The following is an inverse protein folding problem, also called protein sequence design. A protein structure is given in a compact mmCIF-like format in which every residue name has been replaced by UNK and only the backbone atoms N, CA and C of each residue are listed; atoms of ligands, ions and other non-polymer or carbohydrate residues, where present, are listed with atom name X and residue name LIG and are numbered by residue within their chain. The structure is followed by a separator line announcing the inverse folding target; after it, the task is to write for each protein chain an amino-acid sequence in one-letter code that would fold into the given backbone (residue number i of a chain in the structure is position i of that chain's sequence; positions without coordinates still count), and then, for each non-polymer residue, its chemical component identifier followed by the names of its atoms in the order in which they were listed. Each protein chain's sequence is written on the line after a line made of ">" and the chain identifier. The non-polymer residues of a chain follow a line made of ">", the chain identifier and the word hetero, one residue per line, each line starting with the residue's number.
data_IF_420436998294
#
_entry.id   IF_420436998294
#
_cell.length_a   1.000
_cell.length_b   1.000
_cell.length_c   1.000
_cell.angle_alpha   90.00
_cell.angle_beta   90.00
_cell.angle_gamma   90.00
#
_symmetry.space_group_name_H-M   'P 1'
#
loop_
_entity.id
_entity.type
_entity.pdbx_description
1 polymer ?
#
# COMPACT_ATOMS: atom_id res chain seq x y z
N UNK A 1 26.38 -30.21 -25.80
CA UNK A 1 27.38 -30.48 -25.07
C UNK A 1 27.95 -29.55 -24.28
N UNK A 2 28.46 -29.49 -23.25
CA UNK A 2 28.40 -30.46 -22.61
C UNK A 2 27.61 -30.66 -21.00
N UNK A 3 27.74 -31.88 -20.44
CA UNK A 3 27.05 -31.86 -18.89
C UNK A 3 28.31 -31.51 -17.77
N UNK A 4 27.51 -31.39 -17.04
CA UNK A 4 27.96 -31.64 -15.61
C UNK A 4 27.07 -31.82 -14.83
N UNK A 5 26.70 -33.25 -14.20
CA UNK A 5 25.82 -33.64 -13.13
C UNK A 5 26.47 -34.46 -12.20
N UNK A 6 26.63 -34.26 -11.15
CA UNK A 6 27.40 -34.80 -9.96
C UNK A 6 26.16 -35.35 -9.14
N UNK A 7 25.21 -36.38 -9.42
CA UNK A 7 24.25 -36.81 -8.40
C UNK A 7 25.20 -37.80 -7.56
N UNK A 8 25.76 -38.19 -6.91
CA UNK A 8 26.12 -39.76 -6.48
C UNK A 8 25.32 -39.88 -4.99
N UNK A 9 24.78 -41.04 -5.13
CA UNK A 9 23.75 -41.65 -3.71
C UNK A 9 23.91 -43.05 -3.40
N UNK A 10 23.22 -43.05 -1.83
CA UNK A 10 23.30 -44.41 -1.41
C UNK A 10 24.74 -43.98 -0.46
N UNK A 11 24.46 -44.48 1.22
CA UNK A 11 23.73 -45.44 1.61
C UNK A 11 23.09 -45.49 2.86
N UNK A 12 22.41 -46.45 3.81
CA UNK A 12 21.39 -45.73 4.35
C UNK A 12 21.55 -46.22 6.30
N UNK A 13 21.19 -45.56 7.38
CA UNK A 13 20.73 -45.98 8.19
C UNK A 13 21.82 -45.90 9.38
N UNK A 14 21.64 -46.45 11.00
CA UNK A 14 20.56 -44.98 11.61
C UNK A 14 21.14 -44.76 13.20
N UNK A 15 22.30 -43.45 13.40
CA UNK A 15 22.45 -43.38 15.11
C UNK A 15 22.39 -42.27 15.25
N UNK A 16 21.18 -41.45 16.45
CA UNK A 16 21.15 -41.43 17.72
C UNK A 16 22.79 -40.60 18.85
N UNK A 17 22.11 -39.76 19.27
CA UNK A 17 23.14 -39.05 20.14
C UNK A 17 24.35 -37.72 19.48
N UNK A 18 23.92 -36.51 19.95
CA UNK A 18 25.12 -35.58 19.29
C UNK A 18 24.69 -34.21 20.07
N UNK A 19 24.53 -33.00 20.92
CA UNK A 19 24.57 -31.74 21.25
C UNK A 19 26.01 -31.65 21.98
N UNK A 20 26.71 -30.96 21.05
CA UNK A 20 27.81 -29.97 21.09
C UNK A 20 27.87 -28.79 20.95
N UNK A 21 27.54 -28.09 22.02
CA UNK A 21 28.71 -27.20 22.31
C UNK A 21 29.51 -26.10 21.80
N UNK A 22 28.73 -24.73 21.69
CA UNK A 22 30.00 -23.91 21.80
C UNK A 22 29.80 -22.84 23.35
N UNK A 23 30.07 -22.70 24.18
CA UNK A 23 30.05 -22.43 25.50
C UNK A 23 31.52 -21.73 25.27
N UNK A 24 31.78 -20.26 25.33
CA UNK A 24 33.25 -19.88 25.72
C UNK A 24 33.10 -18.85 26.93
N UNK A 25 33.32 -19.66 27.57
CA UNK A 25 33.74 -19.11 29.00
C UNK A 25 34.67 -18.16 29.34
N UNK A 26 34.01 -17.18 30.12
CA UNK A 26 34.78 -16.59 30.97
C UNK A 26 33.96 -15.73 32.04
N UNK A 27 34.38 -16.92 33.10
CA UNK A 27 33.84 -16.20 34.45
C UNK A 27 32.90 -14.94 34.95
N UNK A 28 32.05 -15.22 35.33
CA UNK A 28 31.88 -14.84 36.59
C UNK A 28 30.39 -15.64 37.29
N UNK A 29 30.72 -16.60 38.41
CA UNK A 29 29.74 -17.31 39.18
C UNK A 29 28.61 -16.51 39.17
N UNK A 30 27.29 -17.41 38.73
CA UNK A 30 25.68 -17.14 39.44
C UNK A 30 25.22 -18.55 38.51
N UNK A 31 24.89 -19.78 39.32
CA UNK A 31 23.89 -21.08 38.82
C UNK A 31 23.12 -20.87 37.88
N UNK A 32 23.52 -21.30 36.44
CA UNK A 32 22.22 -21.32 35.51
C UNK A 32 21.34 -22.63 35.86
N UNK A 33 20.48 -23.00 36.24
CA UNK A 33 19.47 -24.10 36.60
C UNK A 33 18.35 -23.26 36.39
N UNK A 34 17.65 -23.09 35.47
CA UNK A 34 16.88 -22.80 35.15
C UNK A 34 15.62 -23.46 35.88
N UNK A 35 15.06 -23.10 36.98
CA UNK A 35 14.11 -23.55 37.98
C UNK A 35 12.44 -23.99 37.17
N UNK A 36 11.86 -23.35 36.39
CA UNK A 36 11.14 -23.90 35.37
C UNK A 36 11.68 -25.18 34.10
N UNK A 37 12.63 -25.23 34.15
CA UNK A 37 13.30 -26.41 32.87
C UNK A 37 13.43 -27.85 33.87
N UNK A 38 13.92 -27.40 35.26
CA UNK A 38 13.38 -28.38 36.49
C UNK A 38 12.32 -29.01 36.30
N UNK A 39 11.28 -28.47 36.61
CA UNK A 39 9.78 -28.60 36.49
C UNK A 39 9.74 -29.22 35.73
N UNK A 40 9.84 -28.99 34.09
CA UNK A 40 9.60 -29.53 32.88
C UNK A 40 9.78 -30.78 33.16
N UNK A 41 11.15 -31.12 33.24
CA UNK A 41 11.88 -32.39 32.86
C UNK A 41 11.59 -33.53 34.34
N UNK A 42 11.20 -33.06 35.23
CA UNK A 42 10.20 -34.21 36.32
C UNK A 42 8.82 -35.09 35.73
N UNK A 43 9.20 -35.67 35.12
CA UNK A 43 8.29 -36.86 33.82
C UNK A 43 7.12 -37.23 34.85
N UNK A 44 7.33 -37.17 36.23
CA UNK A 44 5.84 -37.82 36.85
C UNK A 44 5.26 -36.42 37.49
N UNK A 45 5.83 -35.61 37.63
CA UNK A 45 5.10 -34.14 38.65
C UNK A 45 3.69 -33.62 37.69
N UNK A 46 3.09 -34.14 36.72
CA UNK A 46 1.87 -33.93 36.21
C UNK A 46 0.54 -34.46 37.22
N UNK A 47 0.71 -34.80 37.89
CA UNK A 47 -0.06 -35.31 39.47
C UNK A 47 0.17 -34.12 40.34
N UNK A 48 1.36 -34.22 40.97
CA UNK A 48 1.43 -32.84 41.75
C UNK A 48 0.83 -31.70 41.75
N UNK A 49 0.89 -30.85 39.81
CA UNK A 49 0.51 -29.75 39.34
C UNK A 49 -0.81 -30.25 39.83
N UNK A 50 -1.48 -31.15 39.04
CA UNK A 50 -2.79 -31.58 39.09
C UNK A 50 -3.64 -31.39 39.93
N UNK A 51 -3.22 -32.12 41.34
CA UNK A 51 -3.10 -32.27 42.73
C UNK A 51 -3.23 -30.35 42.97
N UNK A 52 -2.39 -29.92 42.96
CA UNK A 52 -2.24 -28.14 43.13
C UNK A 52 -3.34 -27.42 42.80
N UNK A 53 -3.65 -27.49 41.65
CA UNK A 53 -5.20 -26.88 41.11
C UNK A 53 -6.49 -27.76 41.29
N UNK A 54 -6.35 -28.80 42.06
CA UNK A 54 -7.88 -29.11 42.37
C UNK A 54 -8.06 -28.83 43.48
N UNK A 55 -6.57 -28.84 44.38
CA UNK A 55 -6.92 -28.11 45.81
C UNK A 55 -7.69 -26.51 46.12
N UNK A 56 -7.83 -26.19 44.52
CA UNK A 56 -8.95 -24.63 44.44
C UNK A 56 -9.80 -24.89 44.76
N UNK A 57 -10.91 -26.35 45.10
CA UNK A 57 -12.34 -27.11 44.87
C UNK A 57 -12.35 -27.42 45.93
N UNK A 58 -12.14 -27.92 46.85
CA UNK A 58 -11.87 -28.85 48.06
C UNK A 58 -11.38 -28.47 49.06
N UNK A 59 -12.24 -28.16 50.07
CA UNK A 59 -11.99 -27.72 51.89
C UNK A 59 -11.30 -28.84 52.48
N UNK A 60 -10.67 -28.68 53.16
CA UNK A 60 -9.73 -29.30 54.59
C UNK A 60 -8.76 -30.56 54.01
N UNK A 61 -7.58 -30.07 53.93
CA UNK A 61 -6.61 -30.56 54.83
C UNK A 61 -5.08 -29.47 55.40
N UNK A 62 -4.83 -30.01 56.75
CA UNK A 62 -3.63 -29.51 57.51
C UNK A 62 -2.26 -30.17 57.20
N UNK A 63 -1.41 -29.41 56.77
CA UNK A 63 0.18 -30.27 56.81
C UNK A 63 0.96 -29.16 56.52
N UNK A 64 1.68 -29.21 57.75
CA UNK A 64 2.96 -28.43 57.89
C UNK A 64 4.03 -28.40 56.80
N UNK A 65 4.36 -27.75 56.30
CA UNK A 65 5.70 -27.40 55.83
C UNK A 65 5.44 -25.52 54.78
N UNK A 66 6.33 -25.10 55.64
CA UNK A 66 6.76 -23.39 55.57
C UNK A 66 7.34 -22.96 54.07
N UNK A 67 7.08 -23.95 53.00
CA UNK A 67 7.43 -22.53 51.43
C UNK A 67 6.20 -22.52 51.07
N UNK A 68 5.68 -21.59 51.23
CA UNK A 68 5.02 -21.00 49.97
C UNK A 68 4.43 -21.62 48.80
N UNK A 69 4.01 -21.90 48.32
CA UNK A 69 3.59 -22.92 46.86
C UNK A 69 4.22 -21.60 46.24
N UNK A 70 5.04 -21.60 45.59
CA UNK A 70 5.60 -20.17 44.08
C UNK A 70 4.60 -20.87 43.04
N UNK A 71 3.80 -19.77 43.13
CA UNK A 71 2.91 -20.48 41.76
C UNK A 71 3.63 -20.12 40.58
N UNK A 72 2.69 -20.89 39.50
CA UNK A 72 3.59 -21.07 38.01
C UNK A 72 3.99 -19.59 37.90
N UNK A 73 2.89 -18.25 37.86
CA UNK A 73 3.09 -17.02 37.91
C UNK A 73 4.82 -16.37 38.24
N UNK A 74 4.56 -17.24 39.59
CA UNK A 74 5.75 -16.41 40.45
C UNK A 74 7.01 -16.69 39.60
N UNK A 75 6.94 -17.91 39.36
CA UNK A 75 8.43 -18.73 38.94
C UNK A 75 8.38 -18.07 37.24
N UNK A 76 7.76 -17.75 36.42
CA UNK A 76 7.51 -17.35 35.37
C UNK A 76 8.13 -15.90 35.47
N UNK A 77 7.58 -15.15 36.13
CA UNK A 77 7.99 -13.79 36.51
C UNK A 77 9.34 -13.83 36.99
N UNK A 78 10.19 -15.06 38.08
CA UNK A 78 11.21 -14.79 38.31
C UNK A 78 12.29 -14.88 37.13
N UNK A 79 12.03 -16.09 35.87
CA UNK A 79 12.91 -16.31 35.05
C UNK A 79 13.07 -15.22 34.54
N UNK A 80 11.83 -14.04 33.67
CA UNK A 80 11.82 -13.21 32.69
C UNK A 80 12.50 -12.03 33.41
N UNK A 81 12.27 -12.20 35.16
CA UNK A 81 12.90 -11.08 35.89
C UNK A 81 13.59 -9.71 35.03
N UNK A 82 12.14 -9.19 34.03
CA UNK A 82 12.08 -7.87 33.81
C UNK A 82 12.56 -7.65 32.38
N UNK A 83 13.27 -9.21 31.79
CA UNK A 83 14.10 -9.03 30.46
C UNK A 83 12.99 -9.83 29.52
N UNK A 84 12.28 -9.15 28.75
CA UNK A 84 11.56 -9.73 27.53
C UNK A 84 12.22 -10.62 26.59
N UNK A 85 13.83 -10.77 26.49
CA UNK A 85 14.05 -11.65 25.82
C UNK A 85 14.13 -13.05 27.02
N UNK A 86 14.42 -12.91 28.24
CA UNK A 86 14.14 -13.93 28.78
C UNK A 86 12.55 -14.54 28.30
N UNK A 87 11.64 -14.15 28.26
CA UNK A 87 9.82 -14.44 28.09
C UNK A 87 10.32 -15.06 26.74
N UNK A 88 10.72 -15.30 25.69
CA UNK A 88 10.96 -15.93 24.81
C UNK A 88 11.22 -17.14 24.96
N UNK A 89 12.72 -17.40 26.13
CA UNK A 89 12.85 -18.61 26.46
C UNK A 89 12.26 -19.32 26.97
N UNK A 90 11.21 -18.69 27.79
CA UNK A 90 9.99 -19.46 28.72
C UNK A 90 8.67 -19.83 27.05
N UNK A 91 8.56 -19.38 26.11
CA UNK A 91 7.63 -19.49 25.29
C UNK A 91 7.78 -20.58 24.24
N UNK A 92 9.44 -20.77 24.64
CA UNK A 92 10.50 -22.22 23.66
C UNK A 92 9.65 -23.36 24.83
N UNK A 93 10.26 -22.98 25.60
CA UNK A 93 10.26 -23.96 26.79
C UNK A 93 7.79 -24.66 27.11
N UNK A 94 7.32 -23.49 26.73
CA UNK A 94 5.72 -23.63 26.48
C UNK A 94 5.53 -25.14 25.18
N UNK A 95 6.45 -24.94 23.92
CA UNK A 95 6.62 -26.02 22.75
C UNK A 95 6.87 -27.13 23.75
N UNK A 96 7.76 -27.33 24.05
CA UNK A 96 8.21 -28.54 24.73
C UNK A 96 7.23 -29.21 25.92
N UNK A 97 6.40 -28.55 26.23
CA UNK A 97 5.21 -28.86 27.79
C UNK A 97 4.04 -29.80 26.71
N UNK A 98 3.95 -30.71 27.82
CA UNK A 98 2.92 -32.06 27.09
C UNK A 98 1.60 -31.59 27.68
N UNK A 99 1.73 -31.34 28.31
CA UNK A 99 -0.05 -30.63 28.75
C UNK A 99 -0.29 -29.39 28.46
N UNK A 100 -1.50 -29.59 27.63
CA UNK A 100 -2.02 -28.34 27.26
C UNK A 100 -2.27 -27.39 28.30
N UNK A 101 -3.15 -27.84 29.60
CA UNK A 101 -3.10 -26.71 30.76
C UNK A 101 -1.73 -25.80 31.41
N UNK A 102 -0.61 -26.83 30.79
CA UNK A 102 0.37 -26.00 31.50
C UNK A 102 0.76 -24.71 30.57
N UNK A 103 0.67 -25.64 29.06
CA UNK A 103 0.91 -24.85 28.26
C UNK A 103 0.24 -23.27 28.12
N UNK A 104 -1.22 -23.27 28.31
CA UNK A 104 -2.17 -22.62 28.65
C UNK A 104 -2.14 -21.29 29.71
N UNK A 105 -1.46 -22.19 31.16
CA UNK A 105 -1.45 -21.28 32.34
C UNK A 105 0.12 -20.21 31.86
N UNK A 106 1.05 -20.65 30.66
CA UNK A 106 2.61 -20.13 30.59
C UNK A 106 1.92 -19.48 29.51
N UNK A 107 1.28 -19.13 28.33
CA UNK A 107 0.59 -17.97 27.50
C UNK A 107 0.05 -17.29 28.71
N UNK A 108 -0.73 -17.25 29.52
CA UNK A 108 -1.70 -16.31 30.10
C UNK A 108 -0.62 -15.59 31.45
N UNK A 109 0.07 -16.30 31.88
CA UNK A 109 1.19 -15.52 32.62
C UNK A 109 2.35 -14.81 31.73
N UNK A 110 2.80 -15.69 30.46
CA UNK A 110 3.60 -14.21 29.68
C UNK A 110 2.94 -12.73 29.00
N UNK A 111 1.42 -13.19 28.86
CA UNK A 111 0.59 -11.92 28.52
C UNK A 111 0.44 -11.38 29.78
N UNK A 112 0.71 -11.36 30.96
CA UNK A 112 0.40 -10.70 32.34
C UNK A 112 1.58 -10.08 32.98
N UNK A 113 2.55 -10.60 32.47
CA UNK A 113 4.20 -10.23 33.03
C UNK A 113 4.04 -9.26 31.43
N UNK A 114 3.77 -9.45 30.72
CA UNK A 114 4.39 -8.36 29.16
C UNK A 114 3.36 -6.62 29.66
N UNK A 115 1.97 -7.04 30.49
CA UNK A 115 1.10 -6.20 31.02
C UNK A 115 1.69 -5.18 32.20
N UNK A 116 2.53 -5.83 33.19
CA UNK A 116 3.40 -5.62 34.47
C UNK A 116 4.05 -4.74 34.22
N UNK A 117 4.91 -5.02 32.98
CA UNK A 117 6.27 -4.92 32.36
C UNK A 117 5.71 -3.50 31.94
N UNK A 118 5.16 -3.13 31.46
CA UNK A 118 4.13 -1.87 30.51
C UNK A 118 4.16 -2.01 28.73
N UNK A 119 4.70 -3.33 28.75
CA UNK A 119 5.55 -3.93 27.11
C UNK A 119 4.15 -3.27 26.08
N UNK A 120 3.56 -3.87 26.61
CA UNK A 120 1.87 -3.35 26.04
C UNK A 120 1.89 -2.06 25.37
N UNK A 121 2.39 -0.95 25.50
CA UNK A 121 2.78 0.00 24.56
C UNK A 121 3.72 0.12 23.62
N UNK A 122 3.99 -0.77 23.50
CA UNK A 122 5.46 -1.17 22.32
C UNK A 122 4.84 -2.66 20.91
N UNK A 123 4.15 -1.43 19.90
CA UNK A 123 3.53 -2.33 19.16
C UNK A 123 4.55 -3.43 18.44
N UNK A 124 6.23 -3.47 18.44
CA UNK A 124 6.91 -3.90 17.74
C UNK A 124 6.77 -5.22 18.44
N UNK A 125 6.75 -5.20 20.00
CA UNK A 125 6.85 -6.33 20.53
C UNK A 125 5.49 -6.78 21.01
N UNK A 126 4.40 -6.53 20.70
CA UNK A 126 3.46 -7.01 20.71
C UNK A 126 3.21 -7.71 19.46
N UNK A 127 3.46 -7.27 17.87
CA UNK A 127 4.03 -8.29 16.85
C UNK A 127 4.88 -9.47 16.85
N UNK A 128 5.96 -9.50 17.25
CA UNK A 128 6.53 -10.50 17.56
C UNK A 128 5.76 -11.39 18.45
N UNK A 129 5.35 -10.94 19.52
CA UNK A 129 4.44 -11.87 20.39
C UNK A 129 3.50 -12.76 19.77
N UNK A 130 2.62 -11.77 19.09
CA UNK A 130 1.33 -12.33 18.52
C UNK A 130 2.22 -13.43 17.57
N UNK A 131 3.32 -12.95 16.53
CA UNK A 131 3.32 -13.75 15.49
C UNK A 131 3.96 -14.77 15.95
N UNK A 132 4.61 -15.06 17.15
CA UNK A 132 5.17 -16.08 17.89
C UNK A 132 4.20 -16.93 19.18
N UNK A 133 3.24 -16.37 19.38
CA UNK A 133 2.05 -17.60 19.45
C UNK A 133 0.92 -17.95 18.64
N UNK A 134 0.91 -17.17 17.26
CA UNK A 134 0.29 -17.79 15.94
C UNK A 134 0.91 -19.25 15.68
N UNK A 135 2.64 -18.91 15.65
CA UNK A 135 2.83 -20.34 15.37
C UNK A 135 2.61 -21.60 16.12
N UNK A 136 2.32 -21.23 17.92
CA UNK A 136 2.84 -22.42 18.36
C UNK A 136 0.97 -23.03 18.31
N UNK A 137 1.26 -24.49 18.75
CA UNK A 137 -0.15 -25.49 18.87
C UNK A 137 -0.48 -24.85 20.22
N UNK A 138 -2.04 -25.69 20.60
CA UNK A 138 -2.85 -25.18 21.59
C UNK A 138 -2.50 -23.96 22.20
N UNK A 139 -2.51 -22.70 22.06
CA UNK A 139 -2.65 -21.28 22.04
C UNK A 139 -4.13 -21.22 22.57
N UNK A 140 -4.83 -20.81 23.58
CA UNK A 140 -6.68 -20.55 23.75
C UNK A 140 -6.80 -19.36 22.81
N UNK A 141 -8.00 -19.91 22.45
CA UNK A 141 -8.27 -18.87 20.62
C UNK A 141 -8.86 -17.06 21.65
N UNK A 142 -9.66 -17.40 22.86
CA UNK A 142 -9.78 -15.83 23.78
C UNK A 142 -8.48 -15.45 23.63
N UNK A 143 -7.03 -16.00 24.10
CA UNK A 143 -5.88 -14.98 24.62
C UNK A 143 -5.40 -14.52 23.35
N UNK A 144 -5.20 -15.33 22.38
CA UNK A 144 -4.68 -15.03 21.00
C UNK A 144 -5.72 -13.77 20.11
N UNK A 145 -6.83 -13.75 20.36
CA UNK A 145 -7.58 -12.70 20.16
C UNK A 145 -7.27 -11.00 21.11
N UNK A 146 -7.23 -11.46 22.24
CA UNK A 146 -6.62 -10.28 23.50
C UNK A 146 -5.11 -9.77 22.90
N UNK A 147 -4.59 -10.74 22.77
CA UNK A 147 -3.12 -9.80 22.08
C UNK A 147 -2.71 -9.27 20.41
N UNK A 148 -3.82 -9.55 19.85
CA UNK A 148 -4.36 -9.02 18.75
C UNK A 148 -5.03 -7.78 18.64
N UNK A 149 -6.09 -7.86 19.57
CA UNK A 149 -6.53 -6.41 20.06
C UNK A 149 -5.91 -5.09 20.55
N UNK A 150 -5.10 -5.60 21.40
CA UNK A 150 -3.94 -4.61 21.87
C UNK A 150 -2.57 -4.19 21.31
N UNK A 151 -2.19 -5.41 20.06
CA UNK A 151 -0.99 -5.20 18.61
C UNK A 151 -2.32 -4.51 18.09
N UNK A 152 -3.38 -4.20 17.80
CA UNK A 152 -3.93 -3.01 16.84
C UNK A 152 -4.20 -1.82 17.31
N UNK A 153 -4.39 -1.84 18.68
CA UNK A 153 -4.48 -0.36 19.14
C UNK A 153 -3.53 0.69 19.67
N UNK A 154 -2.55 0.00 20.36
CA UNK A 154 -1.03 -0.20 20.34
C UNK A 154 -0.20 0.36 18.86
N UNK A 155 -0.56 -0.20 17.69
CA UNK A 155 -0.16 0.32 16.82
C UNK A 155 -0.65 1.27 16.02
N UNK A 156 -2.13 1.44 16.44
CA UNK A 156 -2.80 2.36 16.11
C UNK A 156 -2.72 3.73 16.71
N UNK A 157 -2.35 3.73 18.03
CA UNK A 157 -1.69 4.60 18.87
C UNK A 157 -0.61 5.29 18.47
N UNK A 158 0.75 4.39 17.73
CA UNK A 158 2.14 4.68 17.54
C UNK A 158 1.40 5.67 16.16
N UNK A 159 0.72 5.03 15.29
CA UNK A 159 0.20 5.63 13.78
C UNK A 159 -0.08 6.93 14.25
N UNK A 160 -0.70 7.21 14.85
CA UNK A 160 -1.23 8.35 15.13
C UNK A 160 -0.62 9.87 15.74
N UNK A 161 0.87 9.26 16.11
CA UNK A 161 1.88 10.39 16.58
C UNK A 161 1.84 11.21 14.95
N UNK A 162 2.51 10.76 14.08
CA UNK A 162 2.67 11.93 12.85
C UNK A 162 1.56 12.63 12.12
N UNK A 163 0.07 12.16 12.53
CA UNK A 163 -1.29 13.17 12.70
C UNK A 163 -0.91 14.52 13.62
N UNK A 164 -1.06 14.22 14.53
CA UNK A 164 -0.81 15.33 15.79
C UNK A 164 0.24 16.03 15.42
N UNK A 165 1.40 15.83 14.90
CA UNK A 165 2.75 16.47 14.85
C UNK A 165 2.81 18.43 13.98
N UNK A 166 3.05 19.13 15.09
CA UNK A 166 2.85 20.60 14.85
C UNK A 166 3.50 20.72 13.45
N UNK A 167 4.61 19.90 12.91
CA UNK A 167 5.40 20.13 11.60
C UNK A 167 5.08 18.78 10.79
N UNK A 168 5.20 19.21 9.28
CA UNK A 168 4.94 18.00 8.57
C UNK A 168 6.11 17.31 8.06
N UNK A 169 7.16 18.15 8.33
CA UNK A 169 8.99 17.19 8.30
C UNK A 169 9.39 16.63 10.02
N UNK A 170 8.12 16.62 10.70
CA UNK A 170 9.07 15.10 11.62
C UNK A 170 9.35 13.87 11.51
N UNK A 171 10.31 13.60 12.31
CA UNK A 171 10.68 12.33 12.18
C UNK A 171 10.01 11.32 12.92
N UNK A 172 9.75 10.62 12.64
CA UNK A 172 8.72 8.99 14.16
C UNK A 172 9.82 8.33 13.72
N UNK A 173 11.00 7.43 13.74
CA UNK A 173 11.38 6.66 13.72
C UNK A 173 11.00 4.98 13.98
N UNK A 174 10.10 5.09 15.20
CA UNK A 174 9.13 3.60 15.47
C UNK A 174 8.18 3.50 14.55
N UNK A 175 7.51 4.87 13.82
CA UNK A 175 6.77 4.52 13.10
C UNK A 175 6.95 3.69 11.87
N UNK A 176 8.33 3.99 11.66
CA UNK A 176 8.88 3.69 10.25
C UNK A 176 9.31 2.62 10.51
N UNK A 177 10.06 2.15 11.85
CA UNK A 177 10.23 0.67 12.32
C UNK A 177 8.85 -0.31 12.17
N UNK A 178 7.65 -0.14 12.33
CA UNK A 178 6.71 -0.58 12.64
C UNK A 178 6.24 -0.76 11.12
N UNK A 179 6.20 0.32 10.11
CA UNK A 179 5.63 0.05 8.77
C UNK A 179 6.90 -0.79 8.08
N UNK A 180 7.89 -0.98 8.28
CA UNK A 180 8.44 -2.08 7.63
C UNK A 180 8.30 -3.09 7.91
N UNK A 181 7.94 -3.07 9.26
CA UNK A 181 7.63 -4.63 9.59
C UNK A 181 6.30 -5.31 9.67
N UNK A 182 5.20 -4.05 8.98
CA UNK A 182 3.78 -4.43 8.39
C UNK A 182 4.13 -4.76 6.88
N UNK A 183 4.72 -6.22 6.34
CA UNK A 183 5.13 -6.19 5.34
C UNK A 183 4.18 -6.77 4.42
N UNK A 184 4.07 -6.96 3.11
CA UNK A 184 2.71 -7.94 2.40
C UNK A 184 1.90 -8.98 2.90
N UNK A 185 3.06 -9.96 3.83
CA UNK A 185 2.40 -10.96 4.63
C UNK A 185 1.57 -10.98 6.09
N UNK A 186 1.73 -9.25 6.16
CA UNK A 186 0.96 -8.72 7.27
C UNK A 186 -0.10 -7.43 6.82
N UNK A 187 -0.64 -7.68 5.68
CA UNK A 187 -1.81 -7.04 4.80
C UNK A 187 -2.76 -6.88 5.45
N UNK A 188 -3.45 -8.10 6.15
CA UNK A 188 -4.50 -8.30 6.94
C UNK A 188 -3.96 -7.65 8.46
N UNK A 189 -3.26 -7.36 9.14
CA UNK A 189 -2.52 -6.80 10.51
C UNK A 189 -3.02 -4.79 9.76
N UNK A 190 -2.39 -4.95 9.20
CA UNK A 190 -2.51 -3.32 8.43
C UNK A 190 -4.05 -2.89 8.01
N UNK A 191 -5.18 -3.82 7.52
CA UNK A 191 -6.45 -3.14 7.74
C UNK A 191 -6.88 -2.92 9.03
N UNK A 192 -6.71 -3.82 9.79
CA UNK A 192 -7.31 -3.61 11.42
C UNK A 192 -6.72 -2.12 12.04
N UNK A 193 -5.32 -2.23 11.84
CA UNK A 193 -4.88 -1.08 12.63
C UNK A 193 -5.14 0.41 11.76
N UNK A 194 -5.38 0.25 10.80
CA UNK A 194 -5.68 1.54 9.96
C UNK A 194 -7.11 1.75 10.41
N UNK A 195 -8.11 0.84 10.54
CA UNK A 195 -9.69 1.22 10.81
C UNK A 195 -9.44 1.80 12.28
N UNK A 196 -8.41 1.25 13.04
CA UNK A 196 -8.51 1.71 14.71
C UNK A 196 -7.56 2.97 14.60
N UNK A 197 -7.12 2.95 13.87
CA UNK A 197 -6.20 4.47 13.90
C UNK A 197 -7.11 5.67 12.86
N UNK A 198 -7.93 5.37 11.65
CA UNK A 198 -9.06 6.49 11.62
C UNK A 198 -10.34 6.66 12.25
N UNK A 199 -10.41 5.62 12.99
CA UNK A 199 -11.10 5.85 14.19
C UNK A 199 -10.63 7.08 15.34
N UNK A 200 -9.36 6.78 16.09
CA UNK A 200 -9.14 8.14 16.76
C UNK A 200 -8.37 9.30 16.01
N UNK A 201 -8.17 9.52 14.99
CA UNK A 201 -7.37 10.57 14.20
C UNK A 201 -8.63 11.63 13.33
N UNK A 202 -9.55 10.86 13.12
CA UNK A 202 -10.83 11.38 12.37
C UNK A 202 -11.54 12.07 13.44
N UNK A 203 -11.46 11.46 14.71
CA UNK A 203 -12.43 12.24 15.84
C UNK A 203 -11.09 13.64 16.16
N UNK A 204 -10.08 13.47 16.25
CA UNK A 204 -9.45 14.49 16.81
C UNK A 204 -8.85 15.67 15.56
N UNK A 205 -8.10 15.28 14.32
CA UNK A 205 -7.80 16.23 13.43
C UNK A 205 -8.86 16.36 12.69
N UNK A 206 -9.21 17.75 11.73
CA UNK A 206 -9.35 18.11 10.44
C UNK A 206 -9.32 16.99 9.60
N UNK A 207 -10.39 16.65 9.12
CA UNK A 207 -10.32 15.41 7.75
C UNK A 207 -9.74 15.51 6.55
N UNK A 208 -9.30 17.36 6.15
CA UNK A 208 -8.24 17.53 5.01
C UNK A 208 -6.99 17.53 5.26
N UNK A 209 -6.74 17.85 6.99
CA UNK A 209 -5.35 17.62 7.45
C UNK A 209 -5.33 16.09 7.58
N UNK A 210 -6.13 14.95 8.10
CA UNK A 210 -5.73 13.63 7.74
C UNK A 210 -5.18 13.20 6.53
N UNK A 211 -5.94 13.73 5.41
CA UNK A 211 -5.82 13.33 4.28
C UNK A 211 -4.56 13.94 3.19
N UNK A 212 -4.29 15.17 3.52
CA UNK A 212 -2.88 15.36 3.54
C UNK A 212 -1.37 14.67 4.34
N UNK A 213 -1.88 14.27 5.11
CA UNK A 213 -1.06 13.63 6.21
C UNK A 213 -0.67 12.54 5.85
N UNK A 214 -1.83 11.91 4.92
CA UNK A 214 -1.74 10.66 4.83
C UNK A 214 -0.82 10.17 3.23
N UNK A 215 -0.85 11.50 2.66
CA UNK A 215 0.02 11.55 1.29
C UNK A 215 1.25 11.04 1.36
N UNK A 216 1.62 11.09 2.59
CA UNK A 216 3.69 10.89 2.98
C UNK A 216 3.16 9.79 4.31
N UNK A 217 2.66 8.70 4.57
CA UNK A 217 2.22 7.97 5.85
C UNK A 217 3.38 7.30 5.50
N UNK A 218 3.48 6.43 4.18
CA UNK A 218 4.43 5.18 4.14
C UNK A 218 5.68 5.24 2.70
N UNK A 219 6.12 4.87 2.96
CA UNK A 219 7.63 5.18 1.94
C UNK A 219 7.03 3.84 0.84
N UNK A 220 6.13 2.71 1.50
CA UNK A 220 5.90 1.41 0.53
C UNK A 220 4.22 1.68 -0.03
N UNK A 221 4.86 2.07 -1.48
CA UNK A 221 3.11 2.17 -2.35
C UNK A 221 1.86 1.25 -1.83
N UNK A 222 2.10 -0.47 -1.72
CA UNK A 222 1.38 -0.45 -1.09
C UNK A 222 -0.07 -0.45 -0.07
N UNK A 223 1.06 -0.34 1.09
CA UNK A 223 0.45 -0.34 2.18
C UNK A 223 -0.06 1.88 2.17
N UNK A 224 0.44 2.91 1.24
CA UNK A 224 0.05 4.03 0.78
C UNK A 224 -1.15 3.85 0.54
N UNK A 225 -0.94 2.68 -0.67
CA UNK A 225 -2.47 2.83 -1.71
C UNK A 225 -3.28 2.27 -1.07
N UNK A 226 -3.56 1.12 0.46
CA UNK A 226 -4.50 0.74 1.01
C UNK A 226 -4.59 1.60 1.82
N UNK A 227 -3.98 2.77 2.68
CA UNK A 227 -4.26 3.03 3.48
C UNK A 227 -5.18 4.44 3.37
N UNK A 228 -5.34 4.85 1.87
CA UNK A 228 -5.66 5.42 0.97
C UNK A 228 -7.21 5.22 1.06
N UNK A 229 -7.21 4.37 -0.07
CA UNK A 229 -8.45 3.21 0.10
C UNK A 229 -9.69 3.29 0.87
N UNK A 230 -8.74 2.27 2.00
CA UNK A 230 -9.41 2.56 3.39
C UNK A 230 -10.30 3.71 3.82
N UNK A 231 -9.40 5.00 3.90
CA UNK A 231 -9.47 6.36 4.62
C UNK A 231 -10.33 6.85 3.54
N UNK A 232 -10.94 6.13 2.04
CA UNK A 232 -11.82 6.80 0.97
C UNK A 232 -13.64 5.98 1.57
N UNK A 233 -13.31 4.88 2.32
CA UNK A 233 -14.71 4.58 2.77
C UNK A 233 -15.18 4.80 3.75
N UNK A 234 -14.46 5.91 4.59
CA UNK A 234 -15.22 6.76 5.64
C UNK A 234 -16.20 7.47 5.44
N UNK A 235 -17.29 7.47 5.92
CA UNK A 235 -18.34 8.34 5.94
C UNK A 235 -18.13 9.85 6.32
N UNK A 236 -16.97 10.18 7.64
CA UNK A 236 -16.68 11.09 7.67
C UNK A 236 -16.28 11.98 6.47
N UNK A 237 -15.93 11.56 5.33
CA UNK A 237 -15.01 11.93 4.62
C UNK A 237 -15.90 12.31 2.94
N UNK A 238 -16.98 11.36 3.08
CA UNK A 238 -18.07 12.06 2.35
C UNK A 238 -18.86 13.17 2.13
N UNK A 239 -18.81 13.72 3.62
CA UNK A 239 -19.36 14.94 3.50
C UNK A 239 -18.00 16.07 3.31
N UNK A 240 -17.25 15.92 3.13
CA UNK A 240 -15.96 16.76 3.50
C UNK A 240 -15.54 16.82 1.80
N UNK A 241 -15.95 17.83 0.69
CA UNK A 241 -15.69 18.11 -0.60
C UNK A 241 -14.38 18.38 -0.70
N UNK A 242 -13.77 19.32 0.49
CA UNK A 242 -12.07 19.57 0.60
C UNK A 242 -11.47 18.42 0.55
N UNK A 243 -11.56 17.57 1.91
CA UNK A 243 -10.67 16.43 2.07
C UNK A 243 -11.19 15.45 0.97
N UNK A 244 -12.06 14.95 0.44
CA UNK A 244 -11.86 14.14 -0.50
C UNK A 244 -11.26 14.52 -1.69
N UNK A 245 -11.49 15.50 -2.75
CA UNK A 245 -10.47 16.24 -3.48
C UNK A 245 -9.17 15.82 -3.13
N UNK A 246 -8.58 16.51 -1.93
CA UNK A 246 -7.51 15.88 -1.55
C UNK A 246 -7.06 14.39 -1.67
N UNK A 247 -7.57 13.88 -1.21
CA UNK A 247 -7.73 12.14 -1.04
C UNK A 247 -7.73 11.38 -2.73
N UNK A 248 -8.30 12.41 -3.47
CA UNK A 248 -8.35 11.79 -4.90
C UNK A 248 -6.87 12.40 -5.78
N UNK A 249 -6.59 13.71 -5.15
CA UNK A 249 -5.02 13.87 -5.47
C UNK A 249 -4.25 13.12 -5.17
N UNK A 250 -4.09 12.18 -3.67
CA UNK A 250 -3.50 11.79 -2.94
C UNK A 250 -3.48 10.15 -4.22
N UNK A 251 -4.36 9.71 -4.68
CA UNK A 251 -4.54 8.75 -5.39
C UNK A 251 -3.99 8.79 -6.91
N UNK A 252 -4.00 10.35 -7.46
CA UNK A 252 -3.33 10.86 -8.62
C UNK A 252 -1.69 10.60 -8.14
N UNK A 253 -1.25 10.81 -7.30
CA UNK A 253 0.48 11.29 -7.10
C UNK A 253 0.35 9.67 -6.91
N UNK A 254 -0.09 8.88 -6.54
CA UNK A 254 0.36 7.56 -6.43
C UNK A 254 0.12 6.77 -8.11
N UNK A 255 -0.30 7.18 -8.72
CA UNK A 255 -0.54 6.76 -9.86
C UNK A 255 0.89 7.30 -10.84
N UNK A 256 1.61 8.20 -10.48
CA UNK A 256 2.81 9.19 -10.88
C UNK A 256 3.99 8.46 -10.45
N UNK A 257 3.76 7.67 -9.89
CA UNK A 257 4.53 6.67 -9.15
C UNK A 257 5.22 6.11 -10.14
N UNK A 258 6.37 5.99 -10.70
CA UNK A 258 6.83 4.61 -11.95
C UNK A 258 6.79 3.59 -11.32
N UNK A 259 6.71 2.89 -10.06
CA UNK A 259 6.90 1.90 -9.86
C UNK A 259 5.38 1.12 -9.31
N UNK A 260 4.67 2.24 -9.76
CA UNK A 260 3.21 1.83 -9.03
C UNK A 260 3.07 0.70 -9.69
N UNK A 261 2.76 0.46 -10.74
CA UNK A 261 2.22 -0.77 -11.60
C UNK A 261 2.41 -2.37 -11.36
N UNK A 262 4.15 -2.34 -10.91
CA UNK A 262 5.16 -3.19 -10.11
C UNK A 262 4.79 -3.61 -8.53
N UNK A 263 4.84 -2.29 -7.77
CA UNK A 263 5.04 -2.76 -6.39
C UNK A 263 3.82 -3.12 -5.84
N UNK A 264 2.40 -2.47 -6.22
CA UNK A 264 0.96 -2.40 -6.51
C UNK A 264 0.36 -3.81 -6.69
N UNK A 265 -0.49 -4.61 -6.15
CA UNK A 265 -1.19 -5.66 -6.32
C UNK A 265 -2.45 -5.61 -7.13
N UNK A 266 -2.25 -6.13 -9.01
CA UNK A 266 -3.61 -5.62 -9.44
C UNK A 266 -4.65 -5.49 -8.99
N UNK A 267 -5.40 -5.90 -7.64
CA UNK A 267 -7.07 -6.18 -7.26
C UNK A 267 -6.58 -4.58 -6.72
N UNK A 268 -5.67 -4.22 -6.41
CA UNK A 268 -5.46 -2.51 -5.17
C UNK A 268 -5.31 -1.59 -6.28
N UNK A 269 -4.55 -1.45 -7.48
CA UNK A 269 -4.79 -0.93 -8.71
C UNK A 269 -6.21 -0.78 -9.67
N UNK A 270 -6.98 -1.71 -9.78
CA UNK A 270 -8.48 -1.85 -9.73
C UNK A 270 -9.08 -0.66 -9.08
N UNK A 271 -9.10 -1.28 -7.36
CA UNK A 271 -10.02 -0.06 -6.67
C UNK A 271 -9.20 1.27 -6.84
N UNK A 272 -8.23 1.93 -7.04
CA UNK A 272 -7.79 2.69 -7.24
C UNK A 272 -8.16 3.43 -8.34
N UNK A 273 -8.58 2.79 -9.37
CA UNK A 273 -8.99 3.28 -10.93
C UNK A 273 -10.72 3.53 -10.70
N UNK A 274 -10.81 2.91 -9.86
CA UNK A 274 -12.44 3.06 -9.84
C UNK A 274 -13.02 3.75 -8.86
N UNK A 275 -11.81 4.66 -8.33
CA UNK A 275 -12.29 6.09 -7.19
C UNK A 275 -12.24 7.27 -8.06
N UNK A 276 -11.03 7.48 -9.45
CA UNK A 276 -10.80 8.00 -9.95
C UNK A 276 -11.83 8.50 -11.08
N UNK A 277 -12.03 10.36 -11.00
CA UNK A 277 -12.93 10.45 -12.40
C UNK A 277 -12.70 10.07 -13.66
N UNK A 278 -14.20 9.69 -14.51
CA UNK A 278 -14.35 8.93 -15.78
C UNK A 278 -13.19 9.26 -16.28
N UNK A 279 -12.88 10.61 -16.98
CA UNK A 279 -11.65 10.61 -18.20
C UNK A 279 -10.40 9.90 -17.71
N UNK A 280 -10.09 10.21 -15.69
CA UNK A 280 -9.18 9.70 -15.58
C UNK A 280 -8.86 8.05 -15.74
N UNK A 281 -10.01 7.27 -15.51
CA UNK A 281 -10.10 6.31 -15.16
C UNK A 281 -9.79 5.64 -16.29
N UNK A 282 -10.33 6.23 -17.60
CA UNK A 282 -10.24 5.93 -18.96
C UNK A 282 -9.12 5.75 -19.61
N UNK A 283 -7.94 7.09 -19.29
CA UNK A 283 -6.69 6.84 -19.32
C UNK A 283 -6.03 5.55 -18.53
N UNK A 284 -6.40 5.26 -17.61
CA UNK A 284 -5.90 4.06 -17.02
C UNK A 284 -6.03 2.51 -17.74
N UNK A 285 -7.38 2.30 -17.76
CA UNK A 285 -8.07 1.11 -17.86
C UNK A 285 -8.45 0.38 -19.46
N UNK A 286 -8.75 1.79 -20.38
CA UNK A 286 -9.07 1.73 -21.73
C UNK A 286 -7.78 0.98 -22.77
N UNK A 287 -8.36 -0.21 -23.37
CA UNK A 287 -7.11 0.08 -24.53
C UNK A 287 -7.12 0.97 -25.41
N UNK A 288 -8.22 1.67 -25.62
CA UNK A 288 -8.33 2.52 -26.97
C UNK A 288 -9.12 3.53 -26.20
N UNK A 289 -8.75 4.90 -26.86
CA UNK A 289 -9.82 6.13 -26.92
C UNK A 289 -10.25 6.51 -27.97
N UNK A 290 -11.22 7.58 -27.94
CA UNK A 290 -11.80 8.70 -28.61
C UNK A 290 -11.59 9.44 -28.26
N UNK A 291 -11.06 11.09 -28.76
CA UNK A 291 -10.82 12.06 -28.53
C UNK A 291 -12.02 13.38 -29.48
N UNK A 292 -12.99 13.59 -28.23
CA UNK A 292 -13.91 14.20 -28.79
C UNK A 292 -13.79 15.85 -28.60
N UNK A 293 -14.10 16.76 -29.05
CA UNK A 293 -13.87 17.85 -28.46
C UNK A 293 -15.18 18.35 -28.27
N UNK A 294 -14.98 18.80 -26.69
CA UNK A 294 -16.27 19.31 -25.52
C UNK A 294 -17.31 20.67 -26.33
N UNK A 295 -16.59 21.19 -27.40
CA UNK A 295 -17.37 22.20 -27.83
C UNK A 295 -18.37 21.52 -28.93
N UNK A 296 -18.34 20.22 -29.16
CA UNK A 296 -19.32 19.48 -30.58
C UNK A 296 -19.65 18.19 -29.89
N UNK A 297 -20.54 17.64 -30.30
CA UNK A 297 -20.96 16.20 -30.65
C UNK A 297 -20.51 15.50 -31.29
N UNK A 298 -19.97 15.77 -31.96
CA UNK A 298 -18.84 15.07 -32.98
C UNK A 298 -17.77 15.38 -33.56
N UNK A 299 -17.31 16.30 -33.24
CA UNK A 299 -15.89 16.95 -33.36
C UNK A 299 -14.11 16.01 -32.90
N UNK A 300 -14.74 14.86 -33.36
CA UNK A 300 -13.32 13.72 -33.00
C UNK A 300 -12.12 13.78 -33.48
N UNK A 301 -11.27 13.57 -33.09
CA UNK A 301 -9.63 13.48 -33.61
C UNK A 301 -9.78 12.39 -34.65
N UNK A 302 -9.35 12.53 -35.48
CA UNK A 302 -8.70 11.53 -36.59
C UNK A 302 -7.72 11.92 -37.72
N UNK A 303 -7.00 11.50 -38.30
CA UNK A 303 -6.14 11.63 -39.21
C UNK A 303 -6.62 11.94 -40.94
N UNK A 304 -6.48 12.92 -41.26
CA UNK A 304 -6.98 13.71 -42.34
C UNK A 304 -6.52 13.11 -43.72
N UNK A 305 -7.38 12.42 -44.61
CA UNK A 305 -6.92 11.43 -45.94
C UNK A 305 -5.91 12.06 -46.82
N UNK A 306 -5.83 13.34 -46.97
CA UNK A 306 -5.09 14.30 -48.01
C UNK A 306 -3.46 14.51 -47.51
N UNK A 307 -3.53 14.50 -46.17
CA UNK A 307 -2.54 15.89 -45.60
C UNK A 307 -1.46 15.04 -44.60
N UNK A 308 -1.87 13.91 -43.68
CA UNK A 308 -1.09 12.86 -42.92
C UNK A 308 -1.71 13.91 -41.47
N UNK A 309 -2.27 15.38 -41.67
CA UNK A 309 -2.63 16.03 -40.37
C UNK A 309 -3.16 15.74 -39.41
N UNK A 310 -3.65 16.01 -38.59
CA UNK A 310 -4.39 15.56 -37.72
C UNK A 310 -6.18 16.26 -37.70
N UNK A 311 -7.04 16.35 -38.18
CA UNK A 311 -8.14 16.64 -38.52
C UNK A 311 -8.95 16.29 -37.09
N UNK A 312 -10.52 17.43 -36.94
CA UNK A 312 -11.74 17.25 -36.51
C UNK A 312 -12.87 17.97 -36.96
N UNK A 313 -13.78 16.88 -37.28
CA UNK A 313 -14.63 17.88 -37.88
C UNK A 313 -16.05 17.72 -37.14
N UNK A 314 -17.17 18.48 -36.63
CA UNK A 314 -18.20 18.37 -35.97
C UNK A 314 -19.38 17.72 -37.03
N UNK A 315 -19.38 18.41 -38.00
CA UNK A 315 -20.06 17.91 -39.11
C UNK A 315 -20.03 16.22 -39.87
N UNK A 316 -18.74 15.47 -39.31
CA UNK A 316 -18.50 14.29 -39.65
C UNK A 316 -18.31 13.55 -38.26
N UNK A 317 -18.94 12.42 -38.26
CA UNK A 317 -19.60 11.54 -37.09
C UNK A 317 -18.20 10.54 -37.37
N UNK A 318 -17.07 10.60 -38.36
CA UNK A 318 -16.15 9.50 -37.77
C UNK A 318 -15.44 9.78 -36.36
N UNK A 319 -15.54 8.65 -36.17
CA UNK A 319 -14.77 8.51 -34.49
C UNK A 319 -13.46 7.09 -34.55
N UNK A 320 -12.50 7.93 -34.80
CA UNK A 320 -11.55 7.01 -34.55
C UNK A 320 -10.91 7.01 -33.26
N UNK A 321 -10.63 5.52 -33.09
CA UNK A 321 -10.15 4.92 -32.18
C UNK A 321 -8.00 4.71 -31.75
N UNK A 322 -7.80 5.31 -30.74
CA UNK A 322 -6.22 5.55 -30.68
C UNK A 322 -6.11 4.62 -29.48
N UNK A 323 -5.00 3.59 -29.68
CA UNK A 323 -4.51 3.01 -28.66
C UNK A 323 -3.78 3.44 -27.55
N UNK A 324 -3.71 3.20 -26.29
CA UNK A 324 -2.51 4.22 -25.37
C UNK A 324 -1.70 3.89 -24.84
N UNK A 325 -0.57 4.31 -24.81
CA UNK A 325 0.88 4.16 -23.99
C UNK A 325 0.89 5.01 -23.22
N UNK A 326 1.52 4.41 -22.03
CA UNK A 326 1.73 5.39 -20.51
C UNK A 326 3.37 5.23 -20.27
N UNK A 327 4.02 6.17 -20.47
CA UNK A 327 4.98 6.69 -20.00
C UNK A 327 5.68 7.60 -18.71
N UNK A 328 6.59 7.26 -18.03
CA UNK A 328 7.28 8.25 -17.44
C UNK A 328 8.45 9.15 -17.79
N UNK A 329 8.18 10.62 -17.38
CA UNK A 329 9.40 11.32 -17.97
C UNK A 329 9.07 12.80 -18.06
N UNK A 330 9.52 13.39 -19.06
CA UNK A 330 9.86 14.81 -19.34
C UNK A 330 10.32 15.78 -18.24
N UNK A 331 9.49 16.85 -17.85
CA UNK A 331 9.49 18.09 -16.52
C UNK A 331 9.28 17.06 -15.11
N UNK A 332 10.00 16.59 -14.56
CA UNK A 332 9.65 16.12 -13.22
C UNK A 332 9.29 14.69 -13.12
N UNK A 333 9.87 13.43 -13.90
CA UNK A 333 9.44 12.13 -14.02
C UNK A 333 7.87 11.84 -13.97
N UNK A 334 6.96 13.08 -14.54
CA UNK A 334 5.87 12.59 -14.21
C UNK A 334 4.91 11.52 -15.31
N UNK A 335 3.86 11.26 -15.03
CA UNK A 335 2.95 10.30 -16.02
C UNK A 335 2.86 10.88 -17.48
N UNK A 336 2.93 10.27 -18.29
CA UNK A 336 2.97 10.91 -19.91
C UNK A 336 1.88 9.61 -20.26
N UNK A 337 1.25 9.95 -21.35
CA UNK A 337 0.34 9.70 -22.54
C UNK A 337 0.91 10.32 -24.11
N UNK A 338 0.86 8.88 -24.47
CA UNK A 338 1.23 8.61 -26.26
C UNK A 338 -0.13 7.74 -26.84
N UNK A 339 -0.77 8.74 -27.91
CA UNK A 339 -2.01 8.15 -28.59
C UNK A 339 -1.84 7.59 -30.19
N UNK A 340 -1.93 6.53 -30.27
CA UNK A 340 -1.55 6.14 -31.69
C UNK A 340 -2.73 5.43 -32.17
N UNK A 341 -2.98 5.03 -33.57
CA UNK A 341 -3.94 3.83 -33.90
C UNK A 341 -3.54 3.53 -34.81
N UNK A 342 -4.09 1.75 -34.65
CA UNK A 342 -3.36 0.53 -35.40
C UNK A 342 -3.58 0.97 -36.58
N UNK A 343 -5.10 1.54 -36.95
CA UNK A 343 -5.82 1.60 -38.54
C UNK A 343 -4.51 2.21 -39.44
N UNK A 344 -4.05 3.78 -38.63
CA UNK A 344 -2.86 4.42 -39.74
C UNK A 344 -1.76 3.68 -39.17
N UNK A 345 -1.25 2.49 -39.13
CA UNK A 345 0.01 1.98 -39.35
C UNK A 345 0.71 2.46 -37.87
N UNK A 346 0.18 2.37 -36.85
CA UNK A 346 0.44 2.64 -35.42
C UNK A 346 1.04 4.48 -35.32
N UNK A 347 0.33 4.85 -35.92
CA UNK A 347 0.91 6.72 -36.47
C UNK A 347 0.31 6.84 -35.22
N UNK A 348 1.50 8.11 -34.37
CA UNK A 348 1.20 8.57 -32.93
C UNK A 348 0.03 10.46 -33.44
N UNK A 349 -0.37 10.79 -32.47
CA UNK A 349 -0.67 12.44 -32.72
C UNK A 349 0.67 13.10 -32.34
N UNK A 350 1.31 13.19 -33.14
CA UNK A 350 2.44 14.01 -33.09
C UNK A 350 2.97 15.59 -33.06
N UNK A 351 3.39 16.27 -32.26
CA UNK A 351 3.42 17.88 -32.31
C UNK A 351 4.95 17.96 -33.08
N UNK A 352 4.37 17.98 -34.40
CA UNK A 352 6.43 18.26 -35.12
C UNK A 352 6.82 19.99 -34.67
N UNK A 353 8.18 20.35 -34.34
CA UNK A 353 8.74 21.11 -33.48
C UNK A 353 8.86 22.26 -34.58
N UNK A 354 8.20 23.01 -33.94
CA UNK A 354 8.02 24.24 -34.92
C UNK A 354 9.34 25.71 -34.07
N UNK A 355 9.76 26.38 -34.57
CA UNK A 355 10.46 27.09 -35.00
C UNK A 355 9.70 28.62 -34.58
N UNK A 356 8.65 28.48 -34.06
CA UNK A 356 7.69 30.11 -33.58
C UNK A 356 8.22 30.69 -32.69
N UNK A 357 8.69 31.71 -32.15
CA UNK A 357 8.90 32.46 -31.19
C UNK A 357 7.50 33.42 -31.04
N UNK A 358 6.67 33.57 -31.13
CA UNK A 358 5.51 34.29 -31.18
C UNK A 358 4.92 33.88 -30.06
N UNK A 359 4.51 34.92 -29.08
CA UNK A 359 3.87 34.26 -27.90
C UNK A 359 2.25 34.11 -27.63
N UNK A 360 1.80 34.18 -29.07
CA UNK A 360 0.07 33.90 -29.46
C UNK A 360 0.55 33.36 -31.06
N UNK A 361 0.81 32.40 -31.06
CA UNK A 361 1.16 31.87 -32.40
C UNK A 361 0.13 30.42 -32.26
N UNK A 362 -0.60 30.31 -32.93
CA UNK A 362 -1.40 28.78 -33.50
C UNK A 362 -0.19 27.77 -33.97
N UNK A 363 0.12 26.82 -33.60
CA UNK A 363 0.78 25.61 -34.24
C UNK A 363 -0.02 24.54 -34.92
N UNK A 364 -0.42 24.66 -36.39
CA UNK A 364 -1.14 23.60 -37.19
C UNK A 364 -0.72 22.17 -37.23
N UNK A 365 0.76 22.22 -37.14
CA UNK A 365 1.82 21.08 -37.23
C UNK A 365 1.44 19.81 -36.33
N UNK A 366 0.08 19.24 -36.92
CA UNK A 366 -0.06 18.40 -36.01
C UNK A 366 -0.43 17.14 -36.75
N UNK A 367 0.80 15.95 -36.78
CA UNK A 367 0.70 14.98 -37.94
C UNK A 367 0.31 13.62 -37.24
N UNK A 368 -0.11 12.77 -38.04
CA UNK A 368 -0.10 11.08 -37.98
C UNK A 368 1.21 10.89 -38.30
N UNK A 369 1.87 10.70 -37.24
CA UNK A 369 3.46 10.22 -37.53
C UNK A 369 3.64 8.91 -37.06
N UNK A 370 5.16 7.81 -37.42
CA UNK A 370 5.70 6.82 -36.49
C UNK A 370 6.61 7.27 -35.28
N UNK A 371 6.91 8.68 -35.27
CA UNK A 371 7.31 9.23 -33.93
C UNK A 371 6.66 9.40 -32.85
N UNK A 372 6.75 8.95 -31.40
CA UNK A 372 6.16 8.94 -30.14
C UNK A 372 6.05 10.55 -29.91
N UNK A 373 4.74 11.57 -29.69
CA UNK A 373 4.62 12.28 -28.84
C UNK A 373 4.10 12.33 -27.58
N UNK A 374 4.56 12.69 -26.57
CA UNK A 374 3.71 12.11 -25.67
C UNK A 374 3.16 13.91 -24.65
N UNK A 375 1.92 13.35 -24.59
CA UNK A 375 1.26 14.40 -23.89
C UNK A 375 0.71 14.29 -22.07
N UNK A 376 0.89 15.69 -21.88
CA UNK A 376 0.52 15.74 -20.19
C UNK A 376 -0.90 15.63 -20.25
N UNK A 377 -1.52 14.95 -19.47
CA UNK A 377 -2.93 15.34 -19.82
C UNK A 377 -3.61 15.92 -18.24
N UNK A 378 -4.20 16.46 -18.14
CA UNK A 378 -5.03 17.29 -17.20
C UNK A 378 -6.45 17.39 -17.21
N UNK A 379 -6.63 16.34 -15.94
CA UNK A 379 -8.47 16.09 -15.88
C UNK A 379 -8.38 17.65 -15.08
N UNK A 380 -9.86 17.82 -16.31
CA UNK A 380 -10.89 18.96 -16.13
C UNK A 380 -11.75 18.44 -14.52
N UNK A 381 -12.04 19.89 -14.02
CA UNK A 381 -13.22 20.07 -13.21
C UNK A 381 -14.42 18.76 -13.36
N UNK A 382 -14.38 19.02 -14.27
CA UNK A 382 -15.68 18.00 -14.92
C UNK A 382 -15.71 16.34 -14.49
N UNK A 383 -14.32 15.84 -14.54
CA UNK A 383 -13.73 14.82 -14.01
C UNK A 383 -14.26 13.92 -15.75
N UNK A 384 -14.89 14.60 -16.74
CA UNK A 384 -14.83 13.88 -17.70
C UNK A 384 -14.49 14.19 -19.11
N UNK A 385 -13.72 15.37 -18.78
CA UNK A 385 -12.48 15.93 -20.13
C UNK A 385 -11.51 16.09 -19.40
N UNK A 386 -10.18 16.35 -20.50
CA UNK A 386 -9.16 16.71 -20.42
C UNK A 386 -8.31 17.90 -21.17
N UNK A 387 -7.15 18.34 -20.86
CA UNK A 387 -6.40 19.13 -21.74
C UNK A 387 -5.24 18.02 -21.81
N UNK A 388 -4.59 18.29 -22.67
CA UNK A 388 -3.40 17.41 -23.66
C UNK A 388 -2.44 18.41 -23.37
N UNK A 389 -1.51 18.48 -22.67
CA UNK A 389 -0.30 19.27 -22.74
C UNK A 389 0.71 19.26 -23.29
N UNK A 390 1.57 19.22 -24.31
CA UNK A 390 2.94 18.88 -24.47
C UNK A 390 3.81 18.31 -23.50
N UNK A 391 4.02 17.01 -23.17
CA UNK A 391 4.60 17.13 -22.37
C UNK A 391 6.33 17.32 -21.81
N UNK A 392 7.22 17.09 -22.89
CA UNK A 392 8.03 17.87 -22.85
C UNK A 392 8.23 18.98 -22.68
N UNK A 393 8.05 20.00 -22.63
CA UNK A 393 7.78 21.41 -22.58
C UNK A 393 6.55 22.01 -21.35
N UNK A 394 5.39 21.56 -21.13
CA UNK A 394 3.92 22.22 -20.87
C UNK A 394 3.89 23.68 -21.64
N UNK A 395 4.32 23.82 -22.93
CA UNK A 395 4.16 25.41 -23.27
C UNK A 395 3.33 25.52 -24.63
N UNK A 396 2.63 24.11 -24.66
CA UNK A 396 1.54 24.09 -26.14
C UNK A 396 0.61 23.36 -25.73
N UNK A 397 -0.66 23.45 -26.01
CA UNK A 397 -2.17 22.64 -25.30
C UNK A 397 -2.51 22.30 -26.65
N UNK A 398 -2.79 21.13 -26.86
CA UNK A 398 -3.83 20.31 -27.98
C UNK A 398 -5.30 20.80 -28.32
N UNK A 399 -5.79 21.68 -28.90
CA UNK A 399 -7.04 22.15 -29.58
C UNK A 399 -7.51 22.09 -30.70
N UNK A 400 -9.05 22.09 -31.00
CA UNK A 400 -9.34 22.30 -32.65
C UNK A 400 -11.00 22.69 -32.62
N UNK A 401 -11.53 23.53 -31.36
CA UNK A 401 -12.71 23.85 -31.67
C UNK A 401 -13.05 24.73 -32.02
N UNK A 402 -12.19 25.71 -33.17
CA UNK A 402 -12.75 26.95 -33.41
C UNK A 402 -12.17 27.11 -35.01
N UNK A 403 -13.43 27.29 -35.67
CA UNK A 403 -13.59 27.21 -37.21
C UNK A 403 -13.18 28.36 -37.79
N UNK A 404 -12.49 29.32 -37.07
CA UNK A 404 -11.35 30.72 -37.67
C UNK A 404 -10.10 29.65 -37.93
N UNK A 405 -9.73 28.61 -37.85
CA UNK A 405 -7.98 28.40 -38.03
C UNK A 405 -8.28 26.86 -39.03
N UNK A 406 -9.66 26.40 -39.47
CA UNK A 406 -9.94 25.33 -40.35
C UNK A 406 -9.68 26.24 -41.61
N UNK A 407 -8.90 25.31 -42.68
CA UNK A 407 -8.37 25.86 -43.84
C UNK A 407 -9.74 25.57 -44.90
N UNK A 408 -9.78 25.54 -46.06
CA UNK A 408 -11.40 26.03 -47.23
C UNK A 408 -11.43 24.25 -47.58
N UNK A 409 -10.05 23.13 -47.27
CA UNK A 409 -11.00 21.87 -47.17
C UNK A 409 -10.85 21.13 -45.98
N UNK A 410 -10.16 21.17 -45.25
CA UNK A 410 -9.68 20.24 -44.21
C UNK A 410 -10.27 21.20 -42.87
N UNK A 411 -10.57 20.34 -41.22
CA UNK A 411 -10.74 21.05 -39.96
C UNK A 411 -9.66 20.34 -39.60
N UNK A 412 -8.36 21.49 -39.11
CA UNK A 412 -7.10 20.82 -38.43
C UNK A 412 -7.36 21.04 -36.98
N UNK A 413 -6.50 20.46 -36.17
CA UNK A 413 -6.74 20.57 -34.80
C UNK A 413 -4.83 20.68 -34.64
N UNK A 414 -4.79 21.94 -33.53
CA UNK A 414 -3.37 22.44 -33.37
C UNK A 414 -3.22 22.89 -32.26
N UNK A 415 -1.78 23.39 -31.83
CA UNK A 415 -2.02 24.13 -30.11
C UNK A 415 -1.98 25.61 -30.38
N UNK A 416 -2.16 25.38 -29.13
CA UNK A 416 -1.62 27.19 -28.46
C UNK A 416 -0.97 27.32 -27.28
N UNK A 417 -0.35 27.94 -26.90
CA UNK A 417 0.03 28.21 -25.60
C UNK A 417 -0.15 27.96 -24.67
N UNK A 418 0.23 27.28 -23.69
CA UNK A 418 -0.38 27.24 -22.40
C UNK A 418 -1.12 27.87 -21.81
N UNK A 419 -0.21 29.30 -21.62
CA UNK A 419 -0.59 30.91 -21.06
C UNK A 419 -1.76 31.15 -21.36
N UNK A 420 -2.96 30.77 -23.16
CA UNK A 420 -3.96 31.16 -23.40
C UNK A 420 -4.99 30.29 -23.10
N UNK A 421 -4.34 29.31 -22.33
CA UNK A 421 -5.08 27.95 -22.28
C UNK A 421 -7.01 28.58 -21.69
N UNK A 422 -6.68 29.14 -20.55
CA UNK A 422 -7.94 29.62 -19.59
C UNK A 422 -9.04 30.49 -20.62
N UNK A 423 -8.41 31.35 -21.54
CA UNK A 423 -9.38 32.21 -22.41
C UNK A 423 -10.03 31.19 -23.55
N UNK A 424 -9.09 29.87 -23.79
CA UNK A 424 -9.39 29.19 -24.91
C UNK A 424 -9.78 27.76 -24.64
N UNK A 425 -10.31 27.32 -23.52
CA UNK A 425 -10.96 26.23 -22.60
C UNK A 425 -11.48 25.21 -23.66
N UNK A 426 -12.65 25.89 -24.13
CA UNK A 426 -13.90 25.37 -24.81
C UNK A 426 -13.25 24.88 -26.21
N UNK A 427 -12.34 25.18 -26.71
CA UNK A 427 -11.13 24.63 -28.13
C UNK A 427 -10.45 23.90 -27.47
N UNK A 428 -9.75 23.91 -26.10
CA UNK A 428 -8.56 22.84 -26.18
C UNK A 428 -8.97 21.96 -25.33
N UNK A 429 -10.08 21.13 -24.88
CA UNK A 429 -10.51 20.46 -23.68
C UNK A 429 -11.32 19.15 -24.67
N UNK A 430 -10.47 18.12 -24.57
CA UNK A 430 -11.29 16.96 -24.71
C UNK A 430 -12.13 15.94 -23.62
N UNK A 431 -13.29 15.44 -24.29
CA UNK A 431 -13.52 13.85 -23.74
C UNK A 431 -13.47 13.06 -24.14
N UNK A 432 -12.63 12.03 -23.08
CA UNK A 432 -11.82 11.22 -23.48
C UNK A 432 -13.31 9.60 -23.09
N UNK A 433 -13.52 8.86 -24.32
CA UNK A 433 -14.14 7.81 -24.00
C UNK A 433 -13.85 6.61 -24.48
N UNK A 434 -13.75 5.58 -24.14
CA UNK A 434 -13.70 4.44 -24.04
C UNK A 434 -14.19 3.88 -25.34
N UNK A 435 -13.33 3.34 -26.07
CA UNK A 435 -13.20 3.07 -27.91
C UNK A 435 -12.80 1.70 -27.58
N UNK A 436 -12.23 0.91 -27.17
CA UNK A 436 -11.39 -0.10 -26.98
C UNK A 436 -12.36 -1.57 -27.86
N UNK A 437 -14.65 -1.63 -27.72
CA UNK A 437 -14.93 -1.77 -28.68
C UNK A 437 -14.62 -1.63 -30.47
N UNK A 438 -14.01 -0.62 -30.67
CA UNK A 438 -14.19 -0.29 -32.17
C UNK A 438 -12.92 -1.31 -32.49
N UNK A 439 -13.09 -2.41 -33.29
CA UNK A 439 -11.78 -3.00 -34.13
C UNK A 439 -11.27 -2.43 -35.35
N UNK A 440 -11.90 -1.07 -35.68
CA UNK A 440 -11.52 -0.72 -37.17
C UNK A 440 -11.64 1.28 -36.65
#
# INVERSE_FOLDING_TARGET
>A
MAFSVCLVLFLALPLKHGLGLFINSSSSNSSNNSELLAILNATNLSVDLLLRIDVMTGENASLTTTETPLSLESIIRAEINRDWERGRLVLDLASMVRTVQLKHAIYEALWLELQQMQQIYNPLKLLDFYTELEQLSDVPPPLLEKVYQALVQSSAQLLSAPFHASSQCAIFPLVTQLLQRLTLSTLDYLKDILEALFNVILALESNLGVVQRLGSFSDNLTQLTQANLQLQQRPELQLDEQAHRALVQNLRTLLEQSTFIEEVEYALQQQVYAQLPEADRILYTAQKVCLRNVSDAYGYIYECPQTYLICTNAHDPRKASYNLQRGHGGLNNSLQFAFYSSYWNNHYIFLEPSNHTAPNAIIKNIYSRDAINWWYAVIQEDGTSVALFDAATNSSVLCGGDQQYWDTGEEHVYTRNAEEFANYRRECVWRIEDCSYIEK
#
